data_IF_782094975550
#
_entry.id   IF_782094975550
#
_cell.length_a   1.000
_cell.length_b   1.000
_cell.length_c   1.000
_cell.angle_alpha   90.00
_cell.angle_beta   90.00
_cell.angle_gamma   90.00
#
_symmetry.space_group_name_H-M   'P 1'
#
loop_
_entity.id
_entity.type
_entity.pdbx_description
1 polymer ?
#
# COMPACT_ATOMS: atom_id res chain seq x y z
N UNK A 1 3.51 47.66 63.87
CA UNK A 1 3.00 46.75 64.76
C UNK A 1 1.37 46.62 64.21
N UNK A 2 1.35 45.93 63.81
CA UNK A 2 0.00 44.57 64.80
C UNK A 2 -1.54 45.42 64.65
N UNK A 3 -2.30 45.31 63.86
CA UNK A 3 -3.54 44.06 63.58
C UNK A 3 -4.57 44.16 64.17
N UNK A 4 -6.02 44.35 63.72
CA UNK A 4 -6.83 43.16 64.00
C UNK A 4 -8.15 44.30 63.34
N UNK A 5 -8.67 42.84 62.74
CA UNK A 5 -10.07 42.73 62.76
C UNK A 5 -11.43 43.45 62.86
N UNK A 6 -12.49 43.56 61.77
CA UNK A 6 -13.77 43.20 62.10
C UNK A 6 -14.62 42.19 60.72
N UNK A 7 -15.25 41.42 61.01
CA UNK A 7 -15.59 40.31 60.10
C UNK A 7 -17.18 40.38 59.57
N UNK A 8 -17.30 40.02 58.36
CA UNK A 8 -18.55 39.56 57.49
C UNK A 8 -19.30 39.96 57.18
N UNK A 9 -19.31 39.77 55.52
CA UNK A 9 -20.25 39.70 54.50
C UNK A 9 -20.47 38.47 53.45
N UNK A 10 -21.41 38.05 53.61
CA UNK A 10 -21.37 36.38 53.05
C UNK A 10 -21.93 36.10 51.40
N UNK A 11 -21.43 35.43 50.80
CA UNK A 11 -21.99 34.37 49.98
C UNK A 11 -21.69 34.76 48.32
N UNK A 12 -21.20 34.43 47.54
CA UNK A 12 -21.72 32.94 46.64
C UNK A 12 -20.32 32.15 45.77
N UNK A 13 -20.08 30.52 45.97
CA UNK A 13 -19.43 29.99 45.49
C UNK A 13 -19.69 30.10 43.87
N UNK A 14 -19.52 30.25 43.18
CA UNK A 14 -19.60 29.68 41.58
C UNK A 14 -18.76 28.66 41.13
N UNK A 15 -19.12 27.63 40.98
CA UNK A 15 -18.38 26.72 40.52
C UNK A 15 -18.69 27.10 38.90
N UNK A 16 -17.12 27.21 38.10
CA UNK A 16 -17.01 26.45 36.63
C UNK A 16 -16.41 25.65 36.48
N UNK A 17 -16.41 24.44 35.77
CA UNK A 17 -15.45 23.57 35.32
C UNK A 17 -14.45 23.85 33.87
N UNK A 18 -13.04 23.58 34.08
CA UNK A 18 -12.05 23.79 33.04
C UNK A 18 -13.05 22.84 31.73
N UNK A 19 -13.09 23.40 30.89
CA UNK A 19 -13.20 22.40 29.54
C UNK A 19 -12.60 23.25 28.51
N UNK A 20 -11.47 21.77 28.51
CA UNK A 20 -10.81 21.45 27.60
C UNK A 20 -11.55 21.54 26.16
N UNK A 21 -11.40 22.49 25.07
CA UNK A 21 -12.37 21.94 23.79
C UNK A 21 -10.84 21.09 22.93
N UNK A 22 -11.00 20.05 23.00
CA UNK A 22 -10.12 19.01 22.12
C UNK A 22 -10.94 19.13 20.88
N UNK A 23 -9.96 19.54 19.75
CA UNK A 23 -10.57 19.73 18.58
C UNK A 23 -10.26 18.51 18.26
N UNK A 24 -11.34 17.73 17.68
CA UNK A 24 -11.74 16.40 17.17
C UNK A 24 -11.08 17.02 15.62
N UNK A 25 -9.59 16.71 15.12
CA UNK A 25 -9.87 17.08 13.61
C UNK A 25 -10.19 15.38 12.65
N UNK A 26 -11.24 15.45 12.57
CA UNK A 26 -11.67 14.08 12.18
C UNK A 26 -11.31 14.53 10.40
N UNK A 27 -10.11 13.90 10.47
CA UNK A 27 -9.65 13.51 8.79
C UNK A 27 -10.18 12.92 8.65
N UNK A 28 -11.48 12.55 8.13
CA UNK A 28 -11.51 11.03 7.21
C UNK A 28 -10.67 11.99 5.97
N UNK A 29 -9.31 11.22 6.06
CA UNK A 29 -8.71 11.54 4.73
C UNK A 29 -9.08 10.71 3.77
N UNK A 30 -10.21 11.28 3.13
CA UNK A 30 -10.36 10.41 1.77
C UNK A 30 -9.28 10.71 0.88
N UNK A 31 -8.54 9.81 0.45
CA UNK A 31 -7.42 9.32 -0.26
C UNK A 31 -7.63 10.14 -1.97
N UNK A 32 -7.29 11.23 -1.94
CA UNK A 32 -7.60 11.45 -3.29
C UNK A 32 -6.57 10.50 -4.29
N UNK A 33 -6.52 9.62 -4.50
CA UNK A 33 -5.60 9.08 -5.20
C UNK A 33 -4.84 9.85 -6.54
N UNK A 34 -3.92 10.28 -6.98
CA UNK A 34 -3.46 10.98 -7.85
C UNK A 34 -3.58 10.29 -9.10
N UNK A 35 -3.92 11.55 -9.96
CA UNK A 35 -4.27 11.59 -11.16
C UNK A 35 -3.03 10.06 -12.45
N UNK A 36 -1.52 10.68 -11.97
CA UNK A 36 -0.53 9.98 -12.47
C UNK A 36 -0.57 8.75 -11.68
N UNK A 37 -1.02 8.21 -10.48
CA UNK A 37 -1.14 7.20 -10.17
C UNK A 37 -2.07 6.46 -11.20
N UNK A 38 -3.30 6.79 -11.07
CA UNK A 38 -4.41 6.04 -11.76
C UNK A 38 -3.59 5.72 -13.42
N UNK A 39 -2.44 6.24 -14.38
CA UNK A 39 -2.20 5.51 -15.25
C UNK A 39 -1.71 4.79 -15.20
N UNK A 40 -1.09 4.07 -14.15
CA UNK A 40 -0.08 2.83 -13.86
C UNK A 40 -1.67 1.47 -13.26
N UNK A 41 -1.00 0.44 -14.44
CA UNK A 41 -2.12 -0.46 -14.00
C UNK A 41 -1.98 -1.33 -13.01
N UNK A 42 -2.36 -1.66 -11.83
CA UNK A 42 -2.52 -2.24 -10.66
C UNK A 42 -1.75 -3.45 -10.69
N UNK A 43 -1.81 -4.48 -11.93
CA UNK A 43 -2.14 -5.82 -12.61
C UNK A 43 -1.56 -5.89 -13.68
N UNK A 44 -0.39 -6.07 -14.07
CA UNK A 44 0.29 -6.46 -15.44
C UNK A 44 0.97 -8.15 -15.54
N UNK A 45 0.12 -9.20 -15.57
CA UNK A 45 0.56 -10.38 -15.52
C UNK A 45 0.48 -11.05 -16.86
N UNK A 46 1.32 -12.35 -17.37
CA UNK A 46 0.83 -12.73 -18.39
C UNK A 46 -0.27 -14.09 -18.32
N UNK A 47 -0.83 -14.19 -19.10
CA UNK A 47 -2.09 -14.64 -18.96
C UNK A 47 -2.46 -16.32 -18.34
N UNK A 48 -0.74 -16.99 -18.64
CA UNK A 48 -1.29 -18.51 -18.49
C UNK A 48 0.51 -18.71 -18.18
N UNK A 49 0.78 -19.87 -17.39
CA UNK A 49 2.08 -20.23 -16.99
C UNK A 49 2.38 -20.14 -16.05
N UNK A 50 3.50 -20.79 -15.50
CA UNK A 50 4.11 -20.29 -14.11
C UNK A 50 5.56 -19.34 -14.24
N UNK A 51 5.84 -18.29 -13.87
CA UNK A 51 6.40 -17.43 -14.11
C UNK A 51 6.97 -16.50 -12.95
N UNK A 52 8.32 -15.80 -13.03
CA UNK A 52 8.64 -14.70 -12.08
C UNK A 52 7.88 -13.30 -12.00
N UNK A 53 7.94 -13.14 -10.59
CA UNK A 53 6.94 -11.66 -10.40
C UNK A 53 7.79 -10.60 -9.66
N UNK A 54 7.31 -9.48 -9.38
CA UNK A 54 7.62 -8.67 -9.04
C UNK A 54 6.48 -7.91 -7.89
N UNK A 55 6.43 -7.43 -6.76
CA UNK A 55 5.51 -6.28 -6.22
C UNK A 55 6.44 -4.96 -6.13
N UNK A 56 5.70 -4.24 -6.72
CA UNK A 56 6.35 -2.48 -6.64
C UNK A 56 5.39 -1.87 -6.03
N UNK A 57 6.29 -0.77 -5.04
CA UNK A 57 5.43 0.47 -4.68
C UNK A 57 5.60 1.68 -5.89
N UNK A 58 4.66 2.21 -5.83
CA UNK A 58 4.62 3.54 -6.80
C UNK A 58 4.37 4.53 -5.81
N UNK A 59 5.41 5.61 -5.86
CA UNK A 59 5.28 6.81 -4.80
C UNK A 59 5.02 8.07 -5.99
N UNK A 60 3.92 8.61 -5.63
CA UNK A 60 4.12 10.36 -6.27
C UNK A 60 5.11 11.53 -5.35
N UNK A 61 5.69 11.60 -5.35
CA UNK A 61 6.44 12.75 -4.86
C UNK A 61 5.44 14.08 -5.10
N UNK A 62 5.11 14.32 -5.64
CA UNK A 62 4.40 15.45 -6.00
C UNK A 62 2.78 15.74 -5.16
N UNK A 63 2.07 14.08 -4.60
CA UNK A 63 0.93 14.68 -4.11
C UNK A 63 1.31 13.68 -2.66
N UNK A 64 2.54 12.68 -2.51
CA UNK A 64 3.17 11.99 -1.49
C UNK A 64 2.14 10.96 -0.89
N UNK A 65 1.21 10.41 -2.07
CA UNK A 65 0.77 9.05 -1.91
C UNK A 65 1.43 7.92 -2.72
N UNK A 66 0.96 6.89 -2.56
CA UNK A 66 1.32 5.28 -3.03
C UNK A 66 0.82 4.69 -3.41
N UNK A 67 0.70 3.44 -4.50
CA UNK A 67 -0.08 1.96 -4.86
C UNK A 67 1.08 1.11 -4.79
N UNK A 68 1.23 -0.22 -4.81
CA UNK A 68 1.35 -1.34 -4.97
C UNK A 68 1.16 -2.22 -6.17
N UNK A 69 1.69 -2.48 -7.07
CA UNK A 69 1.42 -3.01 -8.16
C UNK A 69 1.93 -4.23 -8.24
N UNK A 70 1.65 -5.61 -9.08
CA UNK A 70 1.96 -6.68 -9.66
C UNK A 70 2.69 -6.77 -10.92
N UNK A 71 3.72 -7.22 -10.93
CA UNK A 71 4.14 -6.84 -12.38
C UNK A 71 4.75 -8.29 -12.39
N UNK A 72 4.61 -9.18 -13.51
CA UNK A 72 5.54 -10.54 -13.87
C UNK A 72 4.89 -11.31 -15.19
N UNK A 73 6.65 -11.58 -16.05
CA UNK A 73 6.27 -12.33 -17.34
C UNK A 73 6.73 -13.28 -17.59
N UNK A 74 6.30 -14.53 -18.33
CA UNK A 74 7.01 -15.55 -18.60
C UNK A 74 8.10 -15.33 -19.72
N UNK A 75 8.54 -14.32 -20.44
CA UNK A 75 9.99 -14.11 -20.74
C UNK A 75 11.06 -13.72 -19.98
N UNK A 76 10.67 -13.09 -19.27
CA UNK A 76 11.86 -12.62 -17.88
C UNK A 76 12.50 -13.95 -17.09
N UNK A 77 13.74 -13.59 -17.36
CA UNK A 77 14.32 -14.69 -16.91
C UNK A 77 14.68 -14.35 -15.44
N UNK A 78 15.06 -12.77 -15.30
CA UNK A 78 15.19 -12.37 -13.60
C UNK A 78 14.29 -11.63 -13.28
N UNK A 79 14.04 -11.31 -11.84
CA UNK A 79 13.00 -10.42 -11.33
C UNK A 79 13.32 -8.89 -11.89
N UNK A 80 15.01 -8.75 -11.92
CA UNK A 80 15.32 -7.63 -12.36
C UNK A 80 14.95 -6.90 -13.50
N UNK A 81 14.73 -8.02 -14.61
CA UNK A 81 13.90 -7.39 -15.98
C UNK A 81 12.94 -7.08 -16.00
N UNK A 82 11.99 -7.49 -14.90
CA UNK A 82 10.22 -7.12 -14.68
C UNK A 82 10.67 -5.73 -13.80
N UNK A 83 11.54 -5.30 -13.14
CA UNK A 83 11.14 -4.57 -12.62
C UNK A 83 12.05 -3.44 -13.21
N UNK A 84 13.31 -3.71 -14.53
CA UNK A 84 13.66 -2.37 -15.65
C UNK A 84 12.77 -2.35 -16.36
N UNK A 85 11.91 -3.56 -17.10
CA UNK A 85 10.60 -3.26 -17.88
C UNK A 85 9.36 -1.90 -16.63
N UNK A 86 9.41 -2.12 -15.61
CA UNK A 86 8.57 -1.61 -15.35
C UNK A 86 8.52 -0.06 -14.96
N UNK A 87 10.02 -0.09 -14.90
CA UNK A 87 10.27 1.45 -15.12
C UNK A 87 10.38 2.08 -16.41
N UNK A 88 10.40 1.67 -17.69
CA UNK A 88 10.25 1.83 -18.65
C UNK A 88 8.84 2.21 -19.02
N UNK A 89 7.89 1.70 -18.85
CA UNK A 89 6.32 1.93 -18.22
C UNK A 89 6.17 2.82 -18.05
N UNK A 90 6.91 3.40 -16.41
CA UNK A 90 6.42 4.66 -15.65
C UNK A 90 6.79 5.60 -16.36
N UNK A 91 7.91 5.61 -16.59
CA UNK A 91 9.16 6.69 -16.69
C UNK A 91 8.24 7.98 -17.75
N UNK A 92 7.19 7.50 -18.81
CA UNK A 92 6.57 8.93 -18.85
C UNK A 92 5.59 9.68 -18.69
N UNK A 93 5.05 9.27 -17.15
CA UNK A 93 4.22 9.53 -15.97
C UNK A 93 5.23 10.41 -15.25
N UNK A 94 5.51 11.50 -15.14
CA UNK A 94 6.11 12.60 -14.49
C UNK A 94 6.09 12.43 -12.87
N UNK A 95 6.76 12.45 -12.08
CA UNK A 95 6.88 12.28 -10.84
C UNK A 95 6.35 10.93 -9.97
N UNK A 96 6.91 10.15 -10.64
CA UNK A 96 6.27 8.69 -10.21
C UNK A 96 7.91 7.98 -9.83
N UNK A 97 8.08 7.33 -8.90
CA UNK A 97 9.22 6.30 -8.34
C UNK A 97 8.96 5.29 -8.27
N UNK A 98 9.94 4.24 -8.26
CA UNK A 98 9.56 2.79 -8.20
C UNK A 98 10.53 2.28 -7.26
N UNK A 99 9.89 1.87 -6.36
CA UNK A 99 10.78 0.81 -5.58
C UNK A 99 10.26 -1.01 -5.38
N UNK A 100 11.12 -1.72 -5.65
CA UNK A 100 10.54 -2.85 -5.77
C UNK A 100 10.61 -3.69 -4.15
N UNK A 101 9.99 -3.68 -3.48
CA UNK A 101 9.48 -4.47 -2.64
C UNK A 101 9.35 -6.03 -1.70
N UNK A 102 10.17 -6.77 -3.12
CA UNK A 102 10.40 -8.15 -3.22
C UNK A 102 9.94 -8.97 -4.53
N UNK A 103 10.40 -10.17 -4.33
CA UNK A 103 9.30 -10.86 -5.72
C UNK A 103 8.80 -12.29 -5.19
N UNK A 104 8.77 -13.27 -5.99
CA UNK A 104 8.45 -14.75 -6.43
C UNK A 104 8.14 -14.82 -7.45
N UNK A 105 7.34 -16.03 -7.84
CA UNK A 105 6.74 -16.86 -8.96
C UNK A 105 5.24 -16.67 -8.95
N UNK A 106 4.46 -16.49 -9.91
CA UNK A 106 3.63 -16.89 -9.88
C UNK A 106 2.59 -18.10 -11.12
N UNK A 107 1.48 -18.89 -10.56
CA UNK A 107 1.53 -20.12 -11.26
C UNK A 107 0.23 -19.41 -12.04
N UNK A 108 -0.08 -19.60 -13.09
CA UNK A 108 -1.35 -18.38 -13.54
C UNK A 108 -1.98 -19.68 -14.39
N UNK A 109 -2.76 -20.56 -14.16
CA UNK A 109 -4.01 -21.41 -14.78
C UNK A 109 -4.78 -21.12 -15.10
N UNK A 110 -5.67 -20.34 -16.30
CA UNK A 110 -7.17 -19.46 -16.71
C UNK A 110 -8.36 -20.91 -17.05
N UNK A 111 -7.56 -21.88 -17.46
CA UNK A 111 -8.78 -22.93 -17.54
C UNK A 111 -9.48 -23.38 -16.21
N UNK A 112 -8.55 -23.55 -15.48
CA UNK A 112 -9.12 -23.97 -13.72
C UNK A 112 -8.99 -22.72 -12.88
N UNK A 113 -9.22 -20.97 -13.62
CA UNK A 113 -9.30 -20.40 -12.79
C UNK A 113 -8.40 -19.91 -11.72
N UNK A 114 -7.23 -20.32 -11.04
CA UNK A 114 -6.39 -20.30 -10.49
C UNK A 114 -4.95 -19.50 -10.47
N UNK A 115 -4.45 -19.01 -9.71
CA UNK A 115 -3.52 -18.14 -9.34
C UNK A 115 -2.74 -18.49 -8.06
N UNK A 116 -1.59 -19.15 -8.24
CA UNK A 116 -0.71 -19.29 -7.29
C UNK A 116 0.22 -18.18 -6.82
N UNK A 117 0.27 -17.63 -6.01
CA UNK A 117 1.65 -16.91 -5.40
C UNK A 117 2.86 -17.16 -4.73
N UNK A 118 3.86 -17.64 -4.90
CA UNK A 118 4.92 -18.23 -3.93
C UNK A 118 6.65 -17.86 -4.18
N UNK A 119 7.12 -18.16 -3.38
CA UNK A 119 8.48 -18.46 -3.26
C UNK A 119 9.30 -17.32 -3.12
N UNK A 120 10.42 -16.95 -3.87
CA UNK A 120 10.97 -15.22 -3.47
C UNK A 120 12.08 -14.63 -4.95
N UNK A 121 12.22 -13.76 -4.80
CA UNK A 121 13.30 -13.15 -5.56
C UNK A 121 15.13 -13.30 -5.01
N UNK A 122 15.77 -13.43 -5.37
CA UNK A 122 17.12 -13.71 -5.28
C UNK A 122 17.58 -12.31 -5.11
N UNK A 123 17.58 -11.58 -6.34
CA UNK A 123 18.01 -10.20 -5.97
C UNK A 123 16.73 -9.16 -5.16
N UNK A 124 15.93 -9.85 -4.88
CA UNK A 124 15.01 -8.66 -3.89
C UNK A 124 14.32 -8.96 -3.10
N UNK A 125 14.70 -10.22 -2.29
CA UNK A 125 14.06 -10.92 -1.52
C UNK A 125 12.72 -11.17 -1.48
N UNK A 126 12.15 -11.99 -0.41
CA UNK A 126 10.46 -12.54 -0.61
C UNK A 126 9.76 -11.10 -0.65
N UNK A 127 9.01 -10.61 -1.65
CA UNK A 127 7.80 -9.91 -1.30
C UNK A 127 6.52 -10.36 -0.29
N UNK A 128 5.91 -9.51 0.01
CA UNK A 128 4.55 -9.92 0.38
C UNK A 128 3.24 -10.36 -0.17
N UNK A 129 3.80 -11.68 -0.37
CA UNK A 129 2.63 -12.55 -0.98
C UNK A 129 1.43 -11.96 -0.42
N UNK A 130 1.14 -12.05 0.26
CA UNK A 130 -0.42 -11.70 0.81
C UNK A 130 -1.61 -10.84 0.29
N UNK A 131 -0.27 -8.91 0.02
CA UNK A 131 -0.69 -7.82 -0.75
C UNK A 131 -0.55 -8.45 -2.36
N UNK A 132 0.23 -8.70 -2.33
CA UNK A 132 -0.22 -9.71 -4.16
C UNK A 132 -1.09 -9.84 -4.38
N UNK A 133 -1.21 -11.14 -3.41
CA UNK A 133 -2.85 -11.52 -3.48
C UNK A 133 -4.26 -10.87 -3.32
N UNK A 134 -4.12 -9.94 -2.63
CA UNK A 134 -5.23 -8.71 -2.49
C UNK A 134 -5.40 -8.34 -3.27
N UNK A 135 -4.35 -8.07 -4.00
CA UNK A 135 -4.68 -6.63 -5.41
C UNK A 135 -4.95 -7.48 -6.48
N UNK A 136 -4.45 -8.93 -7.26
CA UNK A 136 -4.78 -9.77 -7.89
C UNK A 136 -6.81 -10.43 -7.74
N UNK A 137 -6.92 -10.54 -6.63
CA UNK A 137 -8.10 -10.69 -6.46
C UNK A 137 -9.24 -9.45 -6.23
N UNK A 138 -8.89 -8.39 -6.84
CA UNK A 138 -9.70 -7.26 -7.09
C UNK A 138 -9.45 -7.30 -9.02
N UNK A 139 -8.71 -7.90 -9.62
CA UNK A 139 -8.50 -7.77 -10.86
C UNK A 139 -9.14 -9.29 -11.34
N UNK A 140 -8.81 -10.42 -10.62
CA UNK A 140 -9.64 -11.24 -11.40
C UNK A 140 -10.43 -11.94 -10.00
N UNK A 141 -11.69 -11.18 -10.18
CA UNK A 141 -12.84 -11.80 -8.99
C UNK A 141 -13.42 -12.86 -8.93
N UNK A 142 -13.41 -13.41 -9.85
CA UNK A 142 -13.72 -14.85 -10.35
C UNK A 142 -12.94 -15.94 -10.22
N UNK A 143 -11.68 -15.85 -9.84
CA UNK A 143 -10.66 -16.50 -9.71
C UNK A 143 -10.00 -17.32 -8.22
N UNK A 144 -9.63 -18.52 -7.68
CA UNK A 144 -9.11 -19.08 -6.37
C UNK A 144 -7.61 -18.27 -6.88
N UNK A 145 -7.39 -17.46 -6.01
CA UNK A 145 -6.27 -17.28 -5.45
C UNK A 145 -5.66 -17.35 -4.05
N UNK A 146 -4.76 -17.99 -4.19
CA UNK A 146 -3.79 -18.12 -3.03
C UNK A 146 -2.26 -18.22 -3.36
N UNK A 147 -1.44 -18.12 -2.02
CA UNK A 147 -0.45 -18.01 -1.89
C UNK A 147 0.21 -19.10 -0.45
N UNK A 148 1.57 -19.25 -0.90
CA UNK A 148 2.16 -20.09 0.09
C UNK A 148 4.08 -19.13 0.39
N UNK A 149 4.66 -19.47 1.28
CA UNK A 149 5.89 -19.42 1.26
C UNK A 149 6.57 -20.22 1.33
N UNK A 150 6.05 -21.57 0.95
CA UNK A 150 7.28 -22.79 0.18
C UNK A 150 7.05 -22.64 -1.36
N UNK A 151 8.47 -23.36 -2.02
CA UNK A 151 8.65 -23.67 -2.96
C UNK A 151 10.03 -22.40 -3.86
N UNK A 152 10.30 -23.02 -4.94
CA UNK A 152 11.44 -22.45 -5.56
C UNK A 152 10.06 -22.21 -6.75
#
# INVERSE_FOLDING_TARGET
MAESLKNFGSVVFNNRHIIFKAIFSNTKQFVTMSESLNKVPDVDIDGHGRFKYILINVFDEANNVSKSIVRGYARAQWHNDIFDEAGEQVKPISGLQLKCLGGGRIEHDPDNKTIKVFGYSQGFGKADHEVSVNILKKYYPDYSITWSDDGY
#
